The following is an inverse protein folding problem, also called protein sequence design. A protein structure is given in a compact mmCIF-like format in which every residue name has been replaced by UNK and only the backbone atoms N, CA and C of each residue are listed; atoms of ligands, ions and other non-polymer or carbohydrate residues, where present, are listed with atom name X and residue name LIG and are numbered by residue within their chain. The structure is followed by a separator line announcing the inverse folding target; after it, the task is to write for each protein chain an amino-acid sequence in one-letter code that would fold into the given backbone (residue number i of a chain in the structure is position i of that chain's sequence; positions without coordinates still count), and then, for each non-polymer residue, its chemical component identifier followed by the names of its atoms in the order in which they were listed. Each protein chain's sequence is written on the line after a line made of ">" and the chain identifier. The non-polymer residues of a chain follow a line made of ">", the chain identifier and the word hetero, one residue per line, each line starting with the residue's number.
data_IF_473934593024
#
_entry.id   IF_473934593024
#
_cell.length_a   1.000
_cell.length_b   1.000
_cell.length_c   1.000
_cell.angle_alpha   90.00
_cell.angle_beta   90.00
_cell.angle_gamma   90.00
#
_symmetry.space_group_name_H-M   'P 1'
#
loop_
_entity.id
_entity.type
_entity.pdbx_description
1 polymer ?
#
# COMPACT_ATOMS: atom_id res chain seq x y z
N UNK A 1 10.34 -34.56 -5.31
CA UNK A 1 10.60 -34.03 -6.53
C UNK A 1 9.41 -33.65 -7.49
N UNK A 2 8.38 -34.61 -7.40
CA UNK A 2 7.10 -34.12 -7.75
C UNK A 2 6.68 -32.27 -7.59
N UNK A 3 6.67 -32.28 -6.16
CA UNK A 3 6.39 -30.82 -5.72
C UNK A 3 7.17 -29.55 -6.10
N UNK A 4 8.16 -29.64 -6.24
CA UNK A 4 9.15 -28.58 -7.13
C UNK A 4 8.97 -28.07 -8.06
N UNK A 5 8.62 -29.10 -9.32
CA UNK A 5 8.03 -28.73 -10.75
C UNK A 5 6.44 -28.28 -10.70
N UNK A 6 5.61 -28.56 -9.75
CA UNK A 6 4.48 -28.45 -9.79
C UNK A 6 3.92 -26.56 -9.16
N UNK A 7 5.31 -26.47 -8.11
CA UNK A 7 5.54 -24.77 -7.26
C UNK A 7 5.63 -24.30 -8.99
N UNK A 8 6.78 -24.72 -9.55
CA UNK A 8 7.14 -23.50 -10.75
C UNK A 8 6.18 -23.22 -11.80
N UNK A 9 5.10 -24.28 -11.65
CA UNK A 9 4.12 -24.11 -12.79
C UNK A 9 3.19 -23.44 -12.22
N UNK A 10 2.85 -22.79 -11.08
CA UNK A 10 2.01 -22.18 -10.43
C UNK A 10 1.49 -21.10 -10.82
N UNK A 11 0.83 -20.34 -11.50
CA UNK A 11 0.80 -19.08 -12.09
C UNK A 11 0.67 -17.63 -10.64
N UNK A 12 -0.13 -18.50 -9.75
CA UNK A 12 -0.32 -17.22 -8.65
C UNK A 12 1.19 -17.09 -7.83
N UNK A 13 2.02 -18.26 -7.76
CA UNK A 13 3.62 -18.50 -6.89
C UNK A 13 4.22 -17.58 -7.96
N UNK A 14 4.70 -17.52 -9.27
CA UNK A 14 4.84 -16.52 -10.56
C UNK A 14 4.63 -15.03 -9.87
N UNK A 15 3.19 -15.33 -9.61
CA UNK A 15 2.41 -13.27 -9.73
C UNK A 15 2.72 -12.70 -8.54
N UNK A 16 3.26 -13.89 -7.42
CA UNK A 16 3.82 -13.23 -5.88
C UNK A 16 5.43 -12.86 -5.90
N UNK A 17 5.94 -13.59 -6.73
CA UNK A 17 7.36 -13.18 -7.28
C UNK A 17 7.49 -12.13 -7.93
N UNK A 18 6.73 -11.68 -9.14
CA UNK A 18 6.65 -10.68 -9.47
C UNK A 18 6.17 -9.47 -8.53
N UNK A 19 5.21 -9.16 -8.09
CA UNK A 19 4.84 -8.54 -6.71
C UNK A 19 5.75 -8.17 -5.89
N UNK A 20 6.65 -9.31 -5.39
CA UNK A 20 7.73 -9.13 -4.69
C UNK A 20 9.01 -8.10 -5.07
N UNK A 21 9.22 -8.32 -6.28
CA UNK A 21 10.25 -7.81 -7.00
C UNK A 21 9.43 -6.16 -7.20
N UNK A 22 8.88 -5.95 -7.17
CA UNK A 22 8.08 -4.46 -7.06
C UNK A 22 7.70 -4.36 -5.45
N UNK A 23 7.74 -5.17 -4.71
CA UNK A 23 8.06 -4.40 -3.17
C UNK A 23 9.17 -4.15 -2.37
N UNK A 24 10.35 -5.10 -3.84
CA UNK A 24 11.48 -4.32 -3.09
C UNK A 24 12.00 -3.01 -4.17
N UNK A 25 11.12 -2.61 -5.39
CA UNK A 25 11.98 -1.42 -5.95
C UNK A 25 10.95 0.06 -4.80
N UNK A 26 10.01 -0.73 -4.22
CA UNK A 26 9.35 0.18 -3.00
C UNK A 26 10.00 0.66 -1.67
N UNK A 27 11.15 -0.81 -1.04
CA UNK A 27 11.14 -0.13 -0.47
C UNK A 27 13.48 0.81 -0.58
N UNK A 28 13.61 0.42 -1.91
CA UNK A 28 14.63 1.28 -2.20
C UNK A 28 14.38 3.00 -2.18
N UNK A 29 12.86 2.99 -1.90
CA UNK A 29 12.64 4.88 -1.66
C UNK A 29 12.68 4.96 0.13
N UNK A 30 12.80 3.73 0.78
CA UNK A 30 12.61 4.21 2.44
C UNK A 30 13.64 5.01 2.91
N UNK A 31 15.13 4.97 2.14
CA UNK A 31 15.88 5.76 3.10
C UNK A 31 16.17 7.36 2.89
N UNK A 32 15.41 7.76 1.72
CA UNK A 32 15.60 8.83 1.07
C UNK A 32 14.20 9.06 1.48
N UNK A 33 12.77 8.77 1.80
CA UNK A 33 11.93 9.11 2.29
C UNK A 33 11.82 9.69 4.23
N UNK A 34 12.61 8.79 4.60
CA UNK A 34 12.98 8.54 6.15
C UNK A 34 13.67 10.13 6.25
N UNK A 35 14.60 10.90 5.40
CA UNK A 35 15.09 11.78 5.83
C UNK A 35 14.14 13.06 5.57
N UNK A 36 13.24 12.71 4.85
CA UNK A 36 12.24 14.52 4.74
C UNK A 36 11.87 14.29 6.37
N UNK A 37 11.12 15.43 6.85
CA UNK A 37 10.17 15.86 7.60
C UNK A 37 8.84 15.34 7.33
N UNK A 38 7.91 15.81 7.76
CA UNK A 38 6.43 15.59 7.77
C UNK A 38 5.93 16.93 6.57
N UNK A 39 6.58 17.89 6.40
CA UNK A 39 6.13 18.67 5.41
C UNK A 39 6.70 18.26 4.11
N UNK A 40 7.93 18.02 3.70
CA UNK A 40 8.53 17.11 2.79
C UNK A 40 7.42 16.18 1.96
N UNK A 41 7.16 14.90 3.39
CA UNK A 41 6.39 13.96 2.71
C UNK A 41 5.76 14.48 2.17
N UNK A 42 4.88 15.80 3.28
CA UNK A 42 3.66 16.12 2.36
C UNK A 42 3.45 16.75 1.13
N UNK A 43 4.70 17.45 0.58
CA UNK A 43 4.85 18.07 -0.73
C UNK A 43 5.11 16.77 -1.61
N UNK A 44 5.62 15.58 -1.75
CA UNK A 44 5.69 14.80 -1.67
C UNK A 44 4.64 14.13 -2.59
N UNK A 45 3.34 13.77 -2.00
CA UNK A 45 2.16 13.37 -1.63
C UNK A 45 0.99 14.13 -2.70
N UNK A 46 1.52 15.63 -2.40
CA UNK A 46 1.07 16.47 -3.60
C UNK A 46 1.19 16.71 -4.68
N UNK A 47 2.51 16.42 -4.86
CA UNK A 47 2.85 16.01 -6.38
C UNK A 47 2.41 14.80 -6.93
N UNK A 48 2.52 13.88 -6.25
CA UNK A 48 1.82 12.59 -6.73
C UNK A 48 0.31 12.88 -6.93
N UNK A 49 -0.42 13.43 -6.15
CA UNK A 49 -2.05 13.80 -6.55
C UNK A 49 -2.15 14.86 -7.80
N UNK A 50 -1.16 15.71 -8.32
CA UNK A 50 -1.04 16.12 -9.53
C UNK A 50 -0.71 15.66 -10.74
N UNK A 51 0.17 14.80 -10.52
CA UNK A 51 0.66 13.41 -11.24
C UNK A 51 -0.60 12.77 -11.19
N UNK A 52 -1.18 12.48 -10.57
CA UNK A 52 -2.34 11.55 -11.02
C UNK A 52 -3.83 12.30 -11.93
N UNK A 53 -3.57 13.49 -12.09
CA UNK A 53 -4.72 14.15 -12.93
C UNK A 53 -3.52 13.44 -14.53
N UNK A 54 -3.09 12.98 -14.68
CA UNK A 54 -2.53 12.67 -15.99
C UNK A 54 -1.47 11.16 -16.28
N UNK A 55 -1.37 11.00 -15.17
CA UNK A 55 -0.43 9.65 -15.47
C UNK A 55 -1.83 8.40 -14.72
N UNK A 56 -1.42 7.40 -14.92
CA UNK A 56 -2.31 5.86 -14.85
C UNK A 56 -1.64 5.51 -13.65
N UNK A 57 -2.75 5.54 -12.64
CA UNK A 57 -2.32 5.10 -10.94
C UNK A 57 -1.16 3.93 -11.11
N UNK A 58 -1.08 2.93 -11.81
CA UNK A 58 -0.13 2.28 -12.06
C UNK A 58 1.01 2.84 -11.97
N UNK A 59 1.36 3.22 -12.84
CA UNK A 59 2.68 4.41 -12.65
C UNK A 59 3.00 4.97 -11.51
N UNK A 60 2.22 5.16 -10.41
CA UNK A 60 2.37 5.74 -9.36
C UNK A 60 2.25 5.20 -7.95
N UNK A 61 2.31 3.49 -8.31
CA UNK A 61 2.07 2.86 -7.27
C UNK A 61 3.20 2.77 -6.31
N UNK A 62 4.58 2.55 -6.79
CA UNK A 62 6.23 2.85 -5.89
C UNK A 62 5.87 3.45 -5.32
N UNK A 63 5.78 5.14 -5.69
CA UNK A 63 5.83 6.18 -4.94
C UNK A 63 4.86 6.16 -3.65
N UNK A 64 3.78 5.90 -4.39
CA UNK A 64 2.62 5.84 -3.37
C UNK A 64 2.68 5.08 -1.88
N UNK A 65 3.47 3.87 -2.83
CA UNK A 65 3.05 3.05 -1.48
C UNK A 65 4.46 3.29 -0.32
N UNK A 66 5.08 3.47 -1.15
CA UNK A 66 6.91 4.19 -0.60
C UNK A 66 6.18 4.94 0.79
N UNK A 67 5.72 6.42 0.22
CA UNK A 67 4.96 6.99 0.97
C UNK A 67 3.91 6.50 2.00
N UNK A 68 3.00 5.76 1.71
CA UNK A 68 2.42 5.43 2.84
C UNK A 68 2.98 4.59 3.57
N UNK A 69 3.62 3.89 3.29
CA UNK A 69 4.53 2.90 4.24
C UNK A 69 5.56 4.06 5.23
N UNK A 70 6.02 4.87 4.98
CA UNK A 70 6.85 5.85 6.07
C UNK A 70 5.64 6.87 6.75
N UNK A 71 4.75 7.44 6.29
CA UNK A 71 3.37 7.85 6.79
C UNK A 71 2.75 6.98 8.25
N UNK A 72 2.58 5.26 7.52
CA UNK A 72 2.73 4.52 8.88
C UNK A 72 3.96 4.23 9.92
N UNK A 73 4.75 4.43 9.38
CA UNK A 73 5.79 3.99 10.21
C UNK A 73 6.02 5.48 11.05
N UNK A 74 5.63 6.39 11.05
CA UNK A 74 5.90 7.66 11.56
C UNK A 74 5.02 7.75 12.30
N UNK A 75 3.42 7.56 12.04
CA UNK A 75 1.89 8.22 12.30
C UNK A 75 2.03 7.02 13.67
N UNK A 76 1.70 5.98 12.98
CA UNK A 76 0.83 4.85 14.01
C UNK A 76 2.08 4.11 14.55
N UNK A 77 3.64 4.16 14.41
CA UNK A 77 4.11 3.25 14.53
C UNK A 77 4.35 1.85 13.79
N UNK A 78 3.79 1.67 12.71
CA UNK A 78 3.72 0.74 11.66
C UNK A 78 4.46 0.99 10.48
N UNK A 79 5.49 0.08 10.01
CA UNK A 79 6.41 -0.34 9.01
C UNK A 79 5.69 -1.56 8.03
N UNK A 80 4.98 -1.34 6.81
CA UNK A 80 4.79 -2.64 6.18
C UNK A 80 5.99 -3.41 6.18
N UNK A 81 5.09 -4.77 6.23
CA UNK A 81 6.42 -5.97 6.20
C UNK A 81 6.26 -6.06 4.25
N UNK A 82 7.28 -7.00 3.28
CA UNK A 82 7.14 -6.67 2.14
C UNK A 82 6.01 -8.03 1.61
N UNK A 83 5.31 -8.66 2.20
CA UNK A 83 4.10 -9.63 1.71
C UNK A 83 3.21 -8.48 2.21
N UNK A 84 3.29 -7.74 3.08
CA UNK A 84 1.97 -6.83 3.14
C UNK A 84 1.38 -5.82 1.76
N UNK A 85 3.23 -5.36 0.91
CA UNK A 85 2.87 -4.62 -0.13
C UNK A 85 2.59 -4.85 -1.06
N UNK A 86 3.05 -6.90 -1.09
CA UNK A 86 2.29 -7.41 -1.90
C UNK A 86 0.92 -7.81 -1.97
N UNK A 87 0.40 -7.81 -0.83
CA UNK A 87 -1.40 -7.95 -0.65
C UNK A 87 -1.70 -6.52 -1.23
N UNK A 88 -1.17 -5.14 -0.82
CA UNK A 88 -1.08 -3.76 -1.48
C UNK A 88 -1.64 -3.79 -3.11
N UNK A 89 -0.63 -4.57 -3.74
CA UNK A 89 -0.42 -4.72 -5.04
C UNK A 89 -2.16 -5.47 -5.52
N UNK A 90 -1.56 -6.53 -5.03
CA UNK A 90 -3.14 -7.47 -5.21
C UNK A 90 -4.50 -6.96 -5.16
N UNK A 91 -4.61 -6.07 -4.45
CA UNK A 91 -5.88 -5.51 -3.86
C UNK A 91 -6.36 -4.04 -4.98
N UNK A 92 -4.85 -3.11 -5.00
CA UNK A 92 -4.96 -2.41 -6.57
C UNK A 92 -5.33 -2.82 -7.81
N UNK A 93 -4.87 -4.04 -8.11
CA UNK A 93 -5.18 -4.54 -9.31
C UNK A 93 -6.78 -5.13 -9.60
N UNK A 94 -7.24 -5.13 -8.56
CA UNK A 94 -9.13 -5.60 -8.39
C UNK A 94 -9.32 -6.72 -8.15
N UNK A 95 -8.15 -7.76 -7.57
CA UNK A 95 -8.07 -9.07 -7.06
C UNK A 95 -8.12 -9.32 -5.74
N UNK A 96 -8.48 -10.38 -5.03
CA UNK A 96 -8.48 -10.36 -4.06
C UNK A 96 -7.14 -10.88 -2.86
N UNK A 97 -7.13 -10.15 -2.27
CA UNK A 97 -5.77 -10.82 -1.28
C UNK A 97 -5.83 -11.61 0.16
N UNK A 98 -5.72 -12.75 -0.72
CA UNK A 98 -6.04 -13.92 0.71
C UNK A 98 -4.75 -13.63 1.86
N UNK A 99 -4.96 -13.30 3.28
CA UNK A 99 -3.57 -13.26 4.24
C UNK A 99 -4.19 -13.70 4.84
N UNK A 100 -3.04 -14.34 6.04
CA UNK A 100 -3.90 -15.07 7.74
C UNK A 100 -4.24 -14.30 8.26
N UNK A 101 -5.09 -14.47 9.46
CA UNK A 101 -5.33 -13.36 10.59
C UNK A 101 -4.12 -13.39 10.94
N UNK A 102 -3.99 -11.99 11.72
CA UNK A 102 -2.81 -11.20 12.07
C UNK A 102 -1.97 -10.83 11.23
N UNK A 103 -1.92 -10.77 9.91
CA UNK A 103 -1.06 -10.42 8.45
C UNK A 103 -1.51 -8.78 8.60
N UNK A 104 -1.96 -8.01 9.35
CA UNK A 104 -2.03 -6.69 9.30
C UNK A 104 -2.95 -6.57 8.38
N UNK A 105 -4.45 -6.93 7.48
CA UNK A 105 -5.15 -6.57 6.45
C UNK A 105 -5.54 -5.07 6.90
N UNK A 106 -5.79 -4.07 7.58
CA UNK A 106 -6.66 -3.14 7.83
C UNK A 106 -4.76 -2.00 7.65
N UNK A 107 -3.80 -2.80 8.05
CA UNK A 107 -2.47 -1.92 7.55
C UNK A 107 -2.41 -2.19 5.98
N UNK A 108 -3.23 -3.19 5.69
CA UNK A 108 -2.62 -3.53 3.60
C UNK A 108 -3.26 -2.60 3.06
N UNK A 109 -4.40 -2.39 3.89
CA UNK A 109 -5.78 -1.43 2.99
C UNK A 109 -5.68 0.32 2.63
N UNK A 110 -4.49 0.43 3.54
CA UNK A 110 -4.39 1.72 3.75
C UNK A 110 -3.44 1.82 2.18
N UNK A 111 -2.77 1.47 1.76
CA UNK A 111 -2.40 1.16 0.26
C UNK A 111 -2.71 1.63 -0.81
N UNK A 112 -3.67 0.63 -1.24
CA UNK A 112 -4.38 0.71 -2.39
C UNK A 112 -5.44 1.80 -1.80
N UNK A 113 -5.76 2.59 -0.79
CA UNK A 113 -7.12 3.71 -0.07
C UNK A 113 -5.91 4.74 -0.89
N UNK A 114 -5.08 4.84 -0.04
CA UNK A 114 -4.00 6.12 -0.42
C UNK A 114 -3.96 6.24 -2.17
N UNK A 115 -3.34 5.66 -2.54
CA UNK A 115 -2.92 5.56 -4.39
C UNK A 115 -4.60 5.59 -5.21
N UNK A 116 -5.99 5.14 -4.77
CA UNK A 116 -7.01 5.24 -5.50
C UNK A 116 -7.39 6.54 -5.37
N UNK A 117 -7.07 7.28 -4.18
CA UNK A 117 -7.66 8.28 -3.66
C UNK A 117 -7.13 9.68 -4.03
N UNK A 118 -5.61 9.51 -4.85
CA UNK A 118 -4.87 10.55 -5.55
C UNK A 118 -6.03 10.70 -7.03
N UNK A 119 -6.62 10.02 -7.63
CA UNK A 119 -7.72 10.02 -8.42
C UNK A 119 -8.58 11.56 -8.14
N UNK A 120 -8.78 11.77 -6.82
CA UNK A 120 -9.67 12.81 -6.42
C UNK A 120 -11.37 12.36 -6.58
N UNK A 121 -11.16 11.35 -6.95
CA UNK A 121 -12.66 10.35 -6.71
C UNK A 121 -13.13 9.91 -5.91
N UNK A 122 -12.24 9.35 -4.59
CA UNK A 122 -12.34 8.46 -3.37
C UNK A 122 -12.47 7.56 -3.25
N UNK A 123 -12.23 6.85 -2.54
CA UNK A 123 -11.99 5.35 -2.22
C UNK A 123 -13.02 4.90 -0.86
N UNK A 124 -13.51 3.55 -1.02
CA UNK A 124 -14.47 3.17 0.25
C UNK A 124 -13.97 1.72 0.76
N UNK A 125 -13.87 1.87 2.06
CA UNK A 125 -13.50 0.67 2.71
C UNK A 125 -14.72 0.04 3.47
N UNK A 126 -14.95 -1.17 2.88
CA UNK A 126 -16.41 -1.75 3.75
C UNK A 126 -15.43 -1.98 4.75
N UNK A 127 -16.37 -2.99 5.54
CA UNK A 127 -16.81 -3.42 6.92
C UNK A 127 -17.62 -4.24 7.43
N UNK A 128 -17.76 -5.16 7.99
CA UNK A 128 -18.81 -5.96 8.71
C UNK A 128 -19.53 -5.12 9.32
N UNK A 129 -19.02 -4.16 10.46
CA UNK A 129 -19.91 -3.38 10.85
C UNK A 129 -19.36 -2.37 11.26
N UNK A 130 -20.32 -1.24 11.96
CA UNK A 130 -19.95 0.38 11.97
C UNK A 130 -18.60 0.17 13.30
N UNK A 131 -18.47 -0.25 14.16
CA UNK A 131 -17.36 -0.34 15.06
C UNK A 131 -16.05 -0.77 14.51
N UNK A 132 -16.29 -1.49 13.01
CA UNK A 132 -14.74 -1.33 12.55
C UNK A 132 -14.25 -0.77 11.34
N UNK A 133 -15.60 0.16 10.79
CA UNK A 133 -15.62 1.06 9.90
C UNK A 133 -14.77 2.24 10.91
N UNK A 134 -15.61 2.70 11.91
CA UNK A 134 -15.10 3.92 12.69
C UNK A 134 -13.24 3.66 13.53
N UNK A 135 -13.31 2.47 13.97
CA UNK A 135 -12.29 2.09 14.74
C UNK A 135 -11.06 1.89 13.72
N UNK A 136 -11.29 1.79 12.15
CA UNK A 136 -10.12 1.65 11.50
C UNK A 136 -9.86 2.77 10.58
N UNK A 137 -11.18 3.48 10.60
CA UNK A 137 -10.95 4.82 10.45
C UNK A 137 -10.24 6.12 10.82
N UNK A 138 -10.13 6.42 12.58
CA UNK A 138 -9.39 6.53 13.40
C UNK A 138 -8.11 5.79 13.84
N UNK A 139 -7.73 4.18 13.30
CA UNK A 139 -6.47 4.30 13.38
C UNK A 139 -5.54 4.44 12.18
N UNK A 140 -5.95 4.78 11.13
CA UNK A 140 -5.30 4.82 9.91
C UNK A 140 -5.60 6.22 9.23
N UNK A 141 -6.50 6.86 10.12
CA UNK A 141 -6.77 8.37 9.96
C UNK A 141 -5.44 9.40 9.63
N UNK A 142 -4.58 9.17 10.98
CA UNK A 142 -2.90 9.16 10.79
C UNK A 142 -2.11 9.48 9.55
N UNK A 143 -1.99 8.59 9.45
CA UNK A 143 -1.33 8.11 7.76
C UNK A 143 -1.95 8.74 6.63
N UNK A 144 -3.29 8.71 6.66
CA UNK A 144 -3.72 9.86 5.60
C UNK A 144 -3.79 11.09 5.57
N UNK A 145 -4.09 11.56 7.08
CA UNK A 145 -3.94 13.17 7.08
C UNK A 145 -2.42 13.52 7.13
N UNK A 146 -1.43 12.85 7.55
CA UNK A 146 0.10 13.86 7.04
C UNK A 146 0.78 13.37 5.54
N UNK A 147 -0.52 12.85 4.65
CA UNK A 147 -0.15 12.80 2.99
C UNK A 147 -1.06 13.72 2.89
N UNK A 148 -2.01 14.35 3.67
CA UNK A 148 -3.32 15.05 2.75
C UNK A 148 -4.37 14.39 1.92
#
# INVERSE_FOLDING_TARGET
>A
MASFFTRLLDPNEREVQQHLSTAKAIAELEPELKELDDAGLRARSDALRLRAQEEDLDALLIEAFALTREAARRTIRLRHFDVQMVGGIVLHTGRIAEMKTGEGKTLVASLPLYLNGLSGKGAHLVTVNDYLARRDAGWMGPVFNVLG
#
